data_IF_078448840727
#
_entry.id   IF_078448840727
#
_cell.length_a   1.000
_cell.length_b   1.000
_cell.length_c   1.000
_cell.angle_alpha   90.00
_cell.angle_beta   90.00
_cell.angle_gamma   90.00
#
_symmetry.space_group_name_H-M   'P 1'
#
loop_
_entity.id
_entity.type
_entity.pdbx_description
1 polymer ?
#
# COMPACT_ATOMS: atom_id res chain seq x y z
N UNK A 1 -6.78 -17.41 14.59
CA UNK A 1 -7.25 -16.14 14.50
C UNK A 1 -6.35 -15.56 13.97
N UNK A 2 -6.60 -15.41 12.71
CA UNK A 2 -5.05 -15.06 11.55
C UNK A 2 -5.01 -13.40 11.73
N UNK A 3 -3.77 -13.25 12.69
CA UNK A 3 -3.57 -11.80 12.95
C UNK A 3 -3.40 -10.97 11.51
N UNK A 4 -2.66 -11.29 10.62
CA UNK A 4 -2.41 -10.70 9.50
C UNK A 4 -3.94 -9.91 8.75
N UNK A 5 -5.14 -10.70 8.83
CA UNK A 5 -6.50 -10.06 8.70
C UNK A 5 -6.85 -8.80 9.65
N UNK A 6 -5.74 -8.50 10.13
CA UNK A 6 -6.36 -6.90 10.85
C UNK A 6 -5.25 -5.96 10.57
N UNK A 7 -4.12 -6.09 9.86
CA UNK A 7 -3.30 -5.38 9.32
C UNK A 7 -3.53 -4.33 8.65
N UNK A 8 -3.12 -2.71 9.20
CA UNK A 8 -3.33 -1.57 8.52
C UNK A 8 -1.94 -1.03 7.79
N UNK A 9 -2.08 -0.06 6.67
CA UNK A 9 -1.21 0.66 6.11
C UNK A 9 0.00 0.50 7.10
N UNK A 10 -0.09 0.96 7.76
CA UNK A 10 0.96 1.13 9.01
C UNK A 10 1.55 -0.03 10.14
N UNK A 11 1.18 -0.95 9.79
CA UNK A 11 1.51 -2.35 10.22
C UNK A 11 2.69 -2.81 9.47
N UNK A 12 1.64 -3.03 7.99
CA UNK A 12 2.40 -3.80 7.23
C UNK A 12 3.48 -2.79 6.84
N UNK A 13 3.44 -1.62 6.32
CA UNK A 13 5.28 -1.03 6.50
C UNK A 13 5.94 -1.08 7.29
N UNK A 14 5.51 -1.03 8.48
CA UNK A 14 6.85 -1.31 9.83
C UNK A 14 7.04 -3.15 9.60
N UNK A 15 6.64 -3.66 9.17
CA UNK A 15 6.67 -5.18 9.13
C UNK A 15 8.18 -5.32 7.77
N UNK A 16 7.31 -4.73 6.85
CA UNK A 16 8.40 -4.77 5.32
C UNK A 16 9.29 -4.02 5.81
N UNK A 17 9.33 -2.36 6.65
CA UNK A 17 10.66 -2.04 6.36
C UNK A 17 10.05 -0.47 4.92
N UNK A 18 10.27 0.62 5.70
CA UNK A 18 9.55 1.48 4.86
C UNK A 18 10.95 1.90 3.64
N UNK A 19 11.95 1.84 3.95
CA UNK A 19 13.25 1.82 2.83
C UNK A 19 12.99 0.61 2.38
N UNK A 20 12.84 -0.32 2.40
CA UNK A 20 12.76 -1.43 1.41
C UNK A 20 11.39 -1.15 0.53
N UNK A 21 10.68 -0.73 1.33
CA UNK A 21 9.36 -0.06 0.25
C UNK A 21 9.75 0.58 -0.59
N UNK A 22 10.66 2.02 -0.56
CA UNK A 22 10.85 2.74 -1.14
C UNK A 22 11.90 2.52 -2.20
N UNK A 23 12.85 1.72 -2.08
CA UNK A 23 13.37 0.84 -2.75
C UNK A 23 12.82 -0.19 -3.84
N UNK A 24 12.25 -0.75 -3.39
CA UNK A 24 11.51 -1.67 -4.11
C UNK A 24 10.27 -0.81 -5.27
N UNK A 25 9.61 0.22 -4.49
CA UNK A 25 9.22 1.07 -5.50
C UNK A 25 9.75 2.15 -6.58
N UNK A 26 10.94 1.89 -5.89
CA UNK A 26 12.04 2.96 -6.94
C UNK A 26 11.30 4.46 -6.51
N UNK A 27 10.98 4.84 -5.41
CA UNK A 27 10.21 6.19 -5.04
C UNK A 27 11.19 6.32 -3.69
N UNK A 28 11.20 7.88 -2.96
CA UNK A 28 11.86 8.76 -1.79
C UNK A 28 11.23 7.89 -0.71
N UNK A 29 11.70 7.55 0.20
CA UNK A 29 11.43 7.76 1.61
C UNK A 29 9.77 8.33 2.12
N UNK A 30 9.89 9.73 1.87
CA UNK A 30 9.07 10.45 1.86
C UNK A 30 7.49 10.40 0.94
N UNK A 31 8.05 9.67 -0.04
CA UNK A 31 6.42 9.39 -0.54
C UNK A 31 6.05 7.91 0.65
N UNK A 32 6.36 7.24 0.97
CA UNK A 32 5.83 6.54 1.54
C UNK A 32 5.27 7.07 3.06
N UNK A 33 6.13 7.11 3.45
CA UNK A 33 5.84 8.13 4.63
C UNK A 33 4.29 9.09 4.51
N UNK A 34 3.90 9.41 2.99
CA UNK A 34 3.07 10.08 2.80
C UNK A 34 1.98 9.32 2.69
N UNK A 35 2.01 8.02 2.14
CA UNK A 35 1.13 6.71 1.86
C UNK A 35 0.41 6.28 3.01
N UNK A 36 1.16 6.41 4.45
CA UNK A 36 1.19 5.85 5.35
C UNK A 36 0.58 6.49 6.20
N UNK A 37 0.97 8.01 6.45
CA UNK A 37 0.03 9.07 6.68
C UNK A 37 -1.78 9.11 6.20
N UNK A 38 -1.43 8.77 5.23
CA UNK A 38 -2.99 8.92 4.30
C UNK A 38 -4.01 7.39 4.04
N UNK A 39 -3.21 6.57 5.16
CA UNK A 39 -3.36 5.47 5.29
C UNK A 39 -3.81 4.22 3.86
N UNK A 40 -3.06 4.77 3.01
CA UNK A 40 -3.39 3.97 1.93
C UNK A 40 -2.76 4.51 0.76
N UNK A 41 -2.02 3.15 0.29
CA UNK A 41 -1.05 2.96 -0.71
C UNK A 41 -1.57 3.15 -1.89
N UNK A 42 -1.19 3.78 -3.33
CA UNK A 42 -1.56 3.72 -4.46
C UNK A 42 -1.22 2.51 -5.39
N UNK A 43 -2.75 2.29 -5.83
CA UNK A 43 -2.51 0.99 -6.82
C UNK A 43 -1.78 0.70 -7.40
N UNK A 44 -0.86 1.52 -8.29
CA UNK A 44 0.57 1.01 -8.97
C UNK A 44 1.25 0.65 -8.34
N UNK A 45 1.27 0.56 -6.69
CA UNK A 45 2.55 -0.03 -5.65
C UNK A 45 2.14 -1.61 -5.69
N UNK A 46 1.06 -1.84 -5.96
CA UNK A 46 0.64 -3.31 -5.52
C UNK A 46 1.77 -4.47 -5.43
N UNK A 47 1.96 -4.69 -7.56
CA UNK A 47 2.50 -5.90 -7.69
C UNK A 47 4.33 -5.94 -6.69
N UNK A 48 4.35 -4.44 -6.70
CA UNK A 48 6.21 -4.37 -5.43
C UNK A 48 6.05 -4.99 -4.21
N UNK A 49 5.12 -3.78 -3.61
CA UNK A 49 4.36 -4.61 -2.20
C UNK A 49 3.84 -5.65 -2.31
N UNK A 50 3.40 -6.50 -2.82
CA UNK A 50 2.49 -7.85 -2.86
C UNK A 50 4.23 -9.28 -3.00
N UNK A 51 5.13 -8.64 -3.71
CA UNK A 51 6.31 -8.97 -3.81
C UNK A 51 6.98 -9.17 -2.22
N UNK A 52 6.98 -8.31 -1.51
CA UNK A 52 7.90 -8.27 -0.13
C UNK A 52 7.09 -8.79 0.50
N UNK A 53 5.43 -9.05 0.55
CA UNK A 53 4.56 -9.74 1.25
C UNK A 53 5.04 -11.14 1.07
N UNK A 54 4.84 -11.80 -0.10
CA UNK A 54 5.23 -12.97 0.09
C UNK A 54 6.05 -13.43 0.07
N UNK A 55 7.41 -12.30 -0.02
CA UNK A 55 9.01 -12.91 0.73
C UNK A 55 8.73 -13.21 2.36
N UNK A 56 7.78 -12.77 2.96
CA UNK A 56 7.55 -12.56 4.71
C UNK A 56 6.42 -13.68 4.76
N UNK A 57 5.79 -14.23 4.09
CA UNK A 57 4.52 -15.26 4.49
C UNK A 57 3.73 -14.74 4.39
N UNK A 58 3.09 -13.41 4.55
CA UNK A 58 2.13 -12.16 4.84
C UNK A 58 1.19 -12.18 3.44
N UNK A 59 -0.19 -11.94 4.14
CA UNK A 59 -1.44 -11.67 2.98
C UNK A 59 -0.74 -10.17 2.91
N UNK A 60 -1.22 -9.93 1.25
CA UNK A 60 -0.67 -8.74 0.84
C UNK A 60 -2.29 -8.44 0.22
N UNK A 61 -2.99 -7.37 1.17
CA UNK A 61 -4.10 -7.13 0.80
C UNK A 61 -4.80 -5.86 0.30
N UNK A 62 -5.04 -6.54 -0.99
CA UNK A 62 -5.40 -5.48 -1.99
C UNK A 62 -6.36 -3.72 -1.68
N UNK A 63 -7.10 -3.86 -0.69
CA UNK A 63 -7.88 -2.69 0.19
C UNK A 63 -6.82 -1.84 0.71
N UNK A 64 -5.48 -2.20 0.95
CA UNK A 64 -4.26 -1.32 1.17
C UNK A 64 -3.87 -0.26 0.06
N UNK A 65 -4.09 -0.54 -1.32
CA UNK A 65 -3.77 0.15 -2.54
C UNK A 65 -5.69 0.91 -2.79
N UNK A 66 -5.79 1.56 -2.12
CA UNK A 66 -6.96 2.66 -2.59
C UNK A 66 -6.42 3.87 -2.52
N UNK A 67 -5.72 4.26 -2.37
CA UNK A 67 -4.99 5.86 -2.13
C UNK A 67 -5.75 6.78 -3.13
N UNK A 68 -6.16 6.68 -4.38
CA UNK A 68 -6.90 6.78 -5.69
C UNK A 68 -8.18 6.18 -6.24
N UNK A 69 -9.32 6.44 -5.88
CA UNK A 69 -10.32 5.81 -6.44
C UNK A 69 -10.90 6.35 -8.13
N UNK A 70 -11.55 5.66 -8.87
CA UNK A 70 -11.79 6.10 -9.71
C UNK A 70 -12.79 7.03 -9.74
N UNK A 71 -12.57 8.28 -10.66
CA UNK A 71 -14.12 9.14 -10.46
C UNK A 71 -15.41 8.32 -11.02
N UNK A 72 -16.67 8.76 -9.91
CA UNK A 72 -17.60 7.62 -10.02
C UNK A 72 -18.33 8.71 -11.38
N UNK A 73 -18.30 7.94 -12.52
CA UNK A 73 -19.19 8.80 -13.95
C UNK A 73 -19.81 9.91 -13.87
N UNK A 74 -20.84 10.21 -12.40
CA UNK A 74 -21.60 11.19 -12.34
C UNK A 74 -20.78 12.90 -12.29
N UNK A 75 -19.56 12.64 -12.56
CA UNK A 75 -18.54 14.26 -12.92
C UNK A 75 -18.66 14.62 -14.11
N UNK A 76 -18.59 13.02 -14.70
CA UNK A 76 -18.32 13.63 -16.62
C UNK A 76 -19.43 14.18 -16.98
N UNK A 77 -19.69 15.01 -16.53
CA UNK A 77 -21.40 15.76 -17.16
C UNK A 77 -21.52 17.03 -16.41
N UNK A 78 -20.71 17.97 -16.45
CA UNK A 78 -21.04 19.50 -16.28
C UNK A 78 -20.20 20.48 -17.97
#
# INVERSE_FOLDING_TARGET
MDIALMMNVTQIADLIGRKEIADMICVGPTAVSNAIARGAFPASWYLGIRTLCDARNVECRTAWFAMVQPSTRKDAAA
#
